data_IF_551328011068
#
_entry.id   IF_551328011068
#
_cell.length_a   1.000
_cell.length_b   1.000
_cell.length_c   1.000
_cell.angle_alpha   90.00
_cell.angle_beta   90.00
_cell.angle_gamma   90.00
#
_symmetry.space_group_name_H-M   'P 1'
#
loop_
_entity.id
_entity.type
_entity.pdbx_description
1 polymer ?
#
# COMPACT_ATOMS: atom_id res chain seq x y z
N UNK A 1 -29.84 -13.91 9.39
CA UNK A 1 -29.53 -15.43 9.67
C UNK A 1 -28.72 -14.93 11.30
N UNK A 2 -28.58 -15.36 12.03
CA UNK A 2 -28.09 -15.05 13.83
C UNK A 2 -26.94 -15.05 13.20
N UNK A 3 -25.97 -14.26 13.97
CA UNK A 3 -24.49 -13.27 14.00
C UNK A 3 -23.93 -14.88 14.41
N UNK A 4 -22.80 -15.46 14.55
CA UNK A 4 -22.04 -16.46 15.03
C UNK A 4 -21.10 -16.31 15.68
N UNK A 5 -21.03 -16.49 17.05
CA UNK A 5 -20.10 -15.75 18.20
C UNK A 5 -18.85 -17.06 18.21
N UNK A 6 -17.75 -16.36 18.50
CA UNK A 6 -16.79 -16.99 18.19
C UNK A 6 -15.55 -16.52 19.45
N UNK A 7 -15.09 -17.00 19.93
CA UNK A 7 -14.41 -17.12 21.09
C UNK A 7 -12.85 -17.10 20.81
N UNK A 8 -12.13 -16.16 21.03
CA UNK A 8 -10.65 -16.35 20.98
C UNK A 8 -10.16 -16.04 22.44
N UNK A 9 -9.19 -16.71 22.63
CA UNK A 9 -8.82 -16.78 24.21
C UNK A 9 -6.71 -16.48 24.01
N UNK A 10 -6.96 -15.45 25.08
CA UNK A 10 -5.22 -15.18 25.28
C UNK A 10 -4.30 -16.24 26.57
N UNK A 11 -3.85 -17.48 25.93
CA UNK A 11 -3.50 -18.09 27.03
C UNK A 11 -1.71 -17.65 27.39
N UNK A 12 -2.09 -17.56 29.25
CA UNK A 12 -0.69 -16.95 29.85
C UNK A 12 -1.12 -15.18 29.98
N UNK A 13 -2.17 -14.83 29.54
CA UNK A 13 -2.82 -13.60 30.10
C UNK A 13 -3.35 -13.28 31.36
N UNK A 14 -2.74 -13.13 32.32
CA UNK A 14 -3.73 -12.67 33.55
C UNK A 14 -4.45 -11.24 33.25
N UNK A 15 -6.15 -11.35 33.38
CA UNK A 15 -6.85 -10.41 33.20
C UNK A 15 -6.54 -9.46 33.75
N UNK A 16 -5.91 -9.92 35.77
CA UNK A 16 -5.62 -8.38 36.47
C UNK A 16 -4.64 -7.67 36.34
N UNK A 17 -3.63 -8.33 35.32
CA UNK A 17 -2.67 -7.29 34.90
C UNK A 17 -2.25 -7.10 33.13
N UNK A 18 -3.16 -7.45 32.87
CA UNK A 18 -3.10 -7.18 31.27
C UNK A 18 -3.75 -5.91 30.80
N UNK A 19 -2.31 -5.17 30.53
CA UNK A 19 -2.72 -3.45 30.46
C UNK A 19 -3.90 -3.65 29.03
N UNK A 20 -5.10 -2.78 29.39
CA UNK A 20 -6.04 -2.18 28.50
C UNK A 20 -5.72 -1.96 27.62
N UNK A 21 -5.08 -1.13 26.83
CA UNK A 21 -4.07 -0.65 25.93
C UNK A 21 -3.39 -1.22 24.93
N UNK A 22 -2.86 -2.53 25.61
CA UNK A 22 -2.41 -3.58 24.73
C UNK A 22 -3.40 -4.62 24.51
N UNK A 23 -4.49 -5.14 25.12
CA UNK A 23 -6.05 -5.89 25.07
C UNK A 23 -6.32 -4.88 23.74
N UNK A 24 -6.45 -3.57 23.79
CA UNK A 24 -7.05 -2.98 22.50
C UNK A 24 -6.48 -2.93 21.12
N UNK A 25 -4.71 -2.63 21.56
CA UNK A 25 -4.35 -3.13 19.89
C UNK A 25 -4.31 -4.35 19.61
N UNK A 26 -4.82 -5.44 20.40
CA UNK A 26 -4.71 -6.93 19.73
C UNK A 26 -6.05 -6.82 18.88
N UNK A 27 -7.26 -6.40 19.55
CA UNK A 27 -8.61 -6.21 18.81
C UNK A 27 -8.71 -5.64 17.47
N UNK A 28 -7.73 -4.10 17.62
CA UNK A 28 -7.94 -3.30 16.69
C UNK A 28 -7.14 -4.38 15.50
N UNK A 29 -5.62 -4.76 15.44
CA UNK A 29 -5.09 -5.70 14.71
C UNK A 29 -6.03 -6.68 14.66
N UNK A 30 -6.75 -7.60 15.31
CA UNK A 30 -7.68 -8.59 14.48
C UNK A 30 -8.64 -8.16 13.75
N UNK A 31 -9.48 -7.23 14.12
CA UNK A 31 -10.18 -6.75 12.99
C UNK A 31 -9.67 -6.03 11.91
N UNK A 32 -8.21 -5.38 11.79
CA UNK A 32 -8.22 -4.98 10.61
C UNK A 32 -7.59 -6.50 9.78
N UNK A 33 -6.73 -7.57 10.39
CA UNK A 33 -6.89 -8.51 9.87
C UNK A 33 -7.71 -9.38 8.60
N UNK A 34 -9.20 -9.00 9.32
CA UNK A 34 -10.24 -9.79 9.04
C UNK A 34 -11.12 -8.88 8.05
N UNK A 35 -11.46 -7.85 8.29
CA UNK A 35 -11.69 -6.46 7.49
C UNK A 35 -11.13 -6.68 6.02
N UNK A 36 -9.49 -6.28 6.29
CA UNK A 36 -8.86 -6.40 4.94
C UNK A 36 -8.63 -7.56 4.03
N UNK A 37 -8.75 -9.16 4.76
CA UNK A 37 -9.16 -9.85 3.73
C UNK A 37 -10.31 -10.12 3.34
N UNK A 38 -11.69 -9.51 3.95
CA UNK A 38 -13.05 -9.56 3.16
C UNK A 38 -13.27 -8.78 1.84
N UNK A 39 -12.04 -7.21 2.71
CA UNK A 39 -12.32 -6.59 1.29
C UNK A 39 -11.27 -6.79 -0.12
N UNK A 40 -10.36 -7.70 0.02
CA UNK A 40 -9.73 -8.15 -1.05
C UNK A 40 -10.47 -9.37 -1.81
N UNK A 41 -11.40 -10.57 -0.82
CA UNK A 41 -12.74 -10.86 -1.87
C UNK A 41 -13.30 -10.80 -2.23
N UNK A 42 -13.66 -9.00 -2.28
CA UNK A 42 -14.57 -8.09 -2.62
C UNK A 42 -15.88 -8.33 -2.16
N UNK A 43 -15.82 -8.57 -0.46
CA UNK A 43 -17.24 -8.72 0.04
C UNK A 43 -17.29 -7.35 0.87
N UNK A 44 -18.64 -6.90 0.37
CA UNK A 44 -19.32 -5.40 0.46
C UNK A 44 -19.69 -5.66 1.77
N UNK A 45 -19.00 -4.54 2.51
CA UNK A 45 -19.03 -4.33 4.12
C UNK A 45 -20.12 -2.95 4.50
N UNK A 46 -21.61 -3.64 5.22
CA UNK A 46 -22.19 -2.27 5.75
C UNK A 46 -22.00 -1.40 6.26
N UNK A 47 -21.61 -0.41 5.61
CA UNK A 47 -21.33 0.80 6.42
C UNK A 47 -21.62 1.31 8.15
N UNK A 48 -23.07 0.75 8.05
CA UNK A 48 -23.23 1.36 9.56
C UNK A 48 -23.51 0.17 10.48
N UNK A 49 -23.07 -1.22 10.31
CA UNK A 49 -22.92 -2.47 10.38
C UNK A 49 -22.12 -2.77 11.05
N UNK A 50 -21.66 -3.24 12.48
CA UNK A 50 -19.92 -3.46 13.05
C UNK A 50 -20.69 -5.36 12.57
N UNK A 51 -19.51 -5.47 11.33
CA UNK A 51 -19.50 -7.24 10.69
C UNK A 51 -18.40 -7.77 12.06
N UNK A 52 -17.88 -7.41 12.93
CA UNK A 52 -17.25 -8.54 13.94
C UNK A 52 -17.59 -6.83 15.30
N UNK A 53 -18.03 -8.02 16.30
CA UNK A 53 -18.20 -6.93 17.51
C UNK A 53 -17.37 -8.00 18.71
N UNK A 54 -16.95 -7.19 19.47
CA UNK A 54 -16.49 -7.96 20.74
C UNK A 54 -17.94 -7.49 21.56
N UNK A 55 -18.30 -8.75 22.04
CA UNK A 55 -19.79 -8.92 22.99
C UNK A 55 -19.44 -9.19 24.39
N UNK A 56 -18.56 -9.79 24.84
CA UNK A 56 -18.34 -10.53 25.79
C UNK A 56 -16.84 -10.64 26.52
N UNK A 57 -16.35 -10.34 27.57
CA UNK A 57 -15.09 -10.37 28.20
C UNK A 57 -16.05 -10.99 29.13
N UNK A 58 -15.37 -12.45 29.85
CA UNK A 58 -15.81 -13.46 31.03
C UNK A 58 -14.63 -12.82 32.20
N UNK A 59 -15.62 -12.69 33.73
CA UNK A 59 -15.00 -11.61 34.56
C UNK A 59 -14.09 -12.85 35.10
N UNK A 60 -12.47 -12.41 35.27
CA UNK A 60 -11.44 -13.27 35.88
C UNK A 60 -10.73 -14.22 34.07
N UNK A 61 -11.31 -13.87 32.91
CA UNK A 61 -11.23 -14.94 31.82
C UNK A 61 -9.84 -13.92 30.78
N UNK A 62 -9.59 -13.87 30.29
CA UNK A 62 -8.33 -14.13 29.06
C UNK A 62 -9.45 -14.63 27.67
N UNK A 63 -10.76 -15.07 28.01
CA UNK A 63 -11.23 -15.44 27.09
C UNK A 63 -11.75 -14.24 26.14
N UNK A 64 -12.09 -13.37 25.17
CA UNK A 64 -12.93 -12.64 23.85
C UNK A 64 -13.73 -13.61 23.61
N UNK A 65 -14.80 -12.88 23.70
CA UNK A 65 -15.68 -13.47 22.85
C UNK A 65 -16.28 -12.34 21.33
N UNK A 66 -16.32 -12.94 20.66
CA UNK A 66 -16.84 -12.08 19.31
C UNK A 66 -18.14 -12.60 18.59
N UNK A 67 -18.47 -11.89 17.95
CA UNK A 67 -19.99 -12.21 17.10
C UNK A 67 -19.61 -11.51 15.98
N UNK A 68 -19.61 -12.48 15.15
CA UNK A 68 -19.64 -12.19 13.75
C UNK A 68 -20.78 -12.32 12.53
N UNK A 69 -20.51 -11.38 11.62
CA UNK A 69 -22.02 -11.60 10.47
C UNK A 69 -21.68 -12.83 9.58
N UNK A 70 -22.64 -13.79 9.46
CA UNK A 70 -22.85 -14.99 9.09
C UNK A 70 -21.87 -15.29 7.68
N UNK A 71 -21.53 -13.77 7.12
CA UNK A 71 -20.16 -13.89 5.30
C UNK A 71 -18.99 -13.62 5.79
N UNK A 72 -18.71 -13.46 7.41
CA UNK A 72 -17.14 -12.93 7.88
C UNK A 72 -16.83 -14.56 8.19
N UNK A 73 -17.66 -15.46 8.57
CA UNK A 73 -16.93 -16.97 8.53
C UNK A 73 -16.13 -17.44 7.44
N UNK A 74 -16.00 -17.15 6.23
CA UNK A 74 -15.64 -18.03 5.42
C UNK A 74 -14.31 -16.94 5.30
N UNK A 75 -14.38 -15.50 5.79
CA UNK A 75 -13.03 -14.71 6.09
C UNK A 75 -12.04 -15.14 7.14
N UNK A 76 -12.77 -15.43 8.37
CA UNK A 76 -12.24 -16.12 9.64
C UNK A 76 -11.54 -17.58 9.36
N UNK A 77 -12.45 -18.55 8.76
CA UNK A 77 -12.01 -19.55 8.43
C UNK A 77 -10.32 -19.23 7.21
N UNK A 78 -10.60 -18.61 6.17
CA UNK A 78 -9.15 -18.52 5.46
C UNK A 78 -8.65 -17.91 6.72
N UNK A 79 -8.23 -17.37 7.13
CA UNK A 79 -7.19 -16.37 8.34
C UNK A 79 -6.93 -17.63 8.95
N UNK A 80 -7.76 -18.96 9.59
CA UNK A 80 -6.97 -19.24 10.64
C UNK A 80 -6.59 -20.47 10.07
N UNK A 81 -6.68 -20.78 8.45
CA UNK A 81 -6.14 -21.94 7.49
C UNK A 81 -4.92 -21.12 7.11
N UNK A 82 -4.47 -20.03 6.74
CA UNK A 82 -3.52 -19.61 6.43
C UNK A 82 -1.98 -19.67 8.01
N UNK A 83 -2.90 -19.16 8.81
CA UNK A 83 -2.48 -19.11 10.53
C UNK A 83 -1.79 -20.24 10.96
N UNK A 84 -2.46 -21.64 10.37
CA UNK A 84 -2.38 -22.99 10.59
C UNK A 84 -1.05 -23.66 9.92
N UNK A 85 -0.97 -23.67 8.30
CA UNK A 85 -0.39 -23.91 7.45
C UNK A 85 1.23 -23.22 7.68
N UNK A 86 1.27 -22.19 7.84
CA UNK A 86 2.22 -20.45 7.97
C UNK A 86 2.23 -20.27 6.31
N UNK A 87 1.43 -20.34 5.79
CA UNK A 87 1.64 -19.83 4.66
C UNK A 87 0.56 -18.40 4.30
N UNK A 88 0.81 -17.82 4.12
CA UNK A 88 0.74 -16.16 3.80
C UNK A 88 0.14 -15.81 2.53
N UNK A 89 0.30 -16.27 1.59
CA UNK A 89 0.04 -15.84 -0.01
C UNK A 89 -1.02 -15.31 -0.19
N UNK A 90 -2.14 -16.46 0.41
CA UNK A 90 -3.17 -15.86 0.04
C UNK A 90 -4.11 -14.52 0.99
N UNK A 91 -3.12 -14.35 1.84
CA UNK A 91 -3.95 -12.99 2.30
C UNK A 91 -3.33 -11.75 1.47
N UNK A 92 -4.25 -10.36 1.97
CA UNK A 92 -3.31 -9.14 1.57
C UNK A 92 -2.46 -9.13 2.65
N UNK A 93 -1.08 -7.82 1.69
CA UNK A 93 -0.36 -7.64 2.57
C UNK A 93 -0.42 -6.97 4.14
N UNK A 94 -1.88 -6.17 4.48
CA UNK A 94 -2.04 -5.15 5.24
C UNK A 94 -2.85 -6.36 6.26
N UNK A 95 -3.64 -7.33 6.15
CA UNK A 95 -3.82 -8.50 6.72
C UNK A 95 -3.20 -9.41 7.33
N UNK A 96 -1.97 -9.63 6.38
CA UNK A 96 -0.63 -10.46 7.22
C UNK A 96 0.29 -9.25 8.10
N UNK A 97 0.73 -7.94 7.72
CA UNK A 97 0.93 -7.01 8.69
C UNK A 97 0.18 -7.50 10.04
N UNK A 98 -1.17 -6.65 9.79
CA UNK A 98 -1.36 -7.11 11.21
C UNK A 98 -1.46 -8.26 12.34
N UNK A 99 -1.17 -9.50 11.54
CA UNK A 99 -0.94 -10.52 12.24
C UNK A 99 0.24 -10.50 12.82
N UNK A 100 1.48 -10.62 11.78
CA UNK A 100 2.34 -10.02 12.23
C UNK A 100 2.83 -9.64 13.38
N UNK A 101 2.32 -8.23 13.63
CA UNK A 101 1.67 -7.53 14.83
C UNK A 101 1.20 -8.09 15.95
N UNK A 102 0.32 -8.87 15.57
CA UNK A 102 -0.34 -9.56 16.55
C UNK A 102 0.65 -10.66 17.51
N UNK A 103 1.19 -11.29 16.17
CA UNK A 103 2.71 -12.16 16.74
C UNK A 103 3.74 -11.84 17.33
N UNK A 104 4.20 -10.26 17.24
CA UNK A 104 5.25 -9.28 17.35
C UNK A 104 4.51 -9.12 19.29
N UNK A 105 3.23 -8.62 19.45
CA UNK A 105 2.82 -7.76 20.63
C UNK A 105 2.56 -8.97 21.32
N UNK A 106 2.09 -10.48 21.03
CA UNK A 106 2.22 -12.19 21.72
C UNK A 106 3.25 -12.29 22.45
N UNK A 107 4.36 -12.30 21.09
CA UNK A 107 6.02 -12.56 22.05
C UNK A 107 6.08 -10.96 23.25
N UNK A 108 5.72 -10.05 22.97
CA UNK A 108 6.48 -9.12 24.07
C UNK A 108 5.68 -9.18 25.35
N UNK A 109 4.53 -9.82 24.55
CA UNK A 109 3.64 -9.79 25.89
C UNK A 109 3.98 -11.12 27.35
N UNK A 110 4.67 -12.30 26.31
CA UNK A 110 4.05 -13.38 27.19
C UNK A 110 2.97 -14.05 26.80
N UNK A 111 2.24 -13.76 25.37
CA UNK A 111 0.58 -14.18 25.56
C UNK A 111 0.80 -15.41 24.39
N UNK A 112 -0.07 -16.54 24.00
CA UNK A 112 -0.64 -17.65 23.34
C UNK A 112 -1.75 -17.08 22.95
N UNK A 113 -2.10 -16.81 21.73
CA UNK A 113 -3.47 -16.44 21.14
C UNK A 113 -3.68 -17.26 20.44
N UNK A 114 -5.47 -17.73 21.09
CA UNK A 114 -5.77 -19.09 20.27
C UNK A 114 -7.07 -18.53 19.65
N UNK A 115 -7.44 -19.60 18.52
CA UNK A 115 -8.41 -19.76 18.04
C UNK A 115 -8.78 -21.01 18.06
N UNK A 116 -9.91 -21.27 18.41
CA UNK A 116 -10.76 -22.50 18.72
C UNK A 116 -11.17 -23.36 17.62
N UNK A 117 -11.17 -24.67 17.39
CA UNK A 117 -11.89 -24.95 16.33
C UNK A 117 -13.44 -24.77 16.68
N UNK A 118 -14.50 -23.86 15.05
CA UNK A 118 -15.37 -23.92 15.45
C UNK A 118 -15.93 -24.58 14.10
N UNK A 119 -16.96 -25.41 14.02
CA UNK A 119 -18.04 -25.49 12.90
C UNK A 119 -19.55 -23.88 12.72
N UNK A 120 -19.38 -23.37 11.29
CA UNK A 120 -20.15 -22.86 11.59
C UNK A 120 -20.96 -22.94 10.00
N UNK A 121 -22.39 -22.99 10.48
CA UNK A 121 -23.10 -23.30 9.45
C UNK A 121 -23.41 -21.74 8.22
N UNK A 122 -23.37 -21.94 7.03
CA UNK A 122 -24.34 -20.82 6.15
C UNK A 122 -25.75 -20.57 5.76
N UNK A 123 -25.64 -22.49 5.59
CA UNK A 123 -27.31 -23.43 5.57
C UNK A 123 -26.91 -24.25 5.45
N UNK A 124 -27.73 -25.52 5.37
CA UNK A 124 -28.27 -26.92 4.88
C UNK A 124 -26.84 -27.79 4.50
N UNK A 125 -26.43 -27.02 3.28
CA UNK A 125 -25.20 -27.47 2.59
C UNK A 125 -23.88 -26.56 2.62
N UNK A 126 -23.52 -26.03 3.52
CA UNK A 126 -22.28 -25.36 3.53
C UNK A 126 -21.51 -24.79 4.68
N UNK A 127 -20.68 -25.91 5.09
CA UNK A 127 -20.25 -25.74 6.38
C UNK A 127 -18.67 -25.15 6.36
N UNK A 128 -18.35 -24.12 6.84
CA UNK A 128 -17.17 -23.37 7.35
C UNK A 128 -16.40 -24.15 8.46
N UNK A 129 -15.39 -24.50 8.12
CA UNK A 129 -14.88 -25.02 9.09
C UNK A 129 -13.36 -24.00 9.59
N UNK A 130 -13.59 -23.66 11.09
CA UNK A 130 -12.50 -22.57 11.46
C UNK A 130 -11.58 -23.37 12.39
N UNK A 131 -10.25 -23.93 11.88
CA UNK A 131 -8.97 -24.54 11.85
C UNK A 131 -8.62 -24.16 13.61
N UNK A 132 -8.90 -24.82 14.15
CA UNK A 132 -7.90 -24.73 15.69
C UNK A 132 -6.19 -24.32 15.69
N UNK A 133 -6.32 -22.57 15.81
CA UNK A 133 -5.30 -22.85 15.81
C UNK A 133 -3.91 -21.67 16.57
N UNK A 134 -3.22 -21.10 16.83
CA UNK A 134 -2.44 -20.50 17.86
C UNK A 134 -0.51 -19.54 17.14
N UNK A 135 -1.39 -18.25 17.71
CA UNK A 135 -0.14 -17.55 16.90
C UNK A 135 0.58 -17.17 18.61
N UNK A 136 1.67 -18.27 18.50
CA UNK A 136 2.21 -17.92 19.75
C UNK A 136 3.69 -17.40 19.72
N UNK A 137 4.99 -17.53 20.79
CA UNK A 137 6.41 -17.62 20.42
C UNK A 137 6.90 -18.70 19.84
N UNK A 138 6.22 -20.00 20.07
CA UNK A 138 6.54 -21.14 19.33
C UNK A 138 6.35 -21.35 17.95
N UNK A 139 4.98 -20.44 17.75
CA UNK A 139 4.81 -20.52 16.04
C UNK A 139 4.42 -18.69 15.85
N UNK A 140 5.56 -18.26 15.39
CA UNK A 140 5.65 -16.58 15.26
C UNK A 140 5.07 -16.60 13.77
N UNK A 141 3.87 -16.04 13.55
CA UNK A 141 3.95 -15.40 12.48
C UNK A 141 5.09 -14.75 11.55
N UNK A 142 5.71 -15.09 10.63
CA UNK A 142 7.01 -14.43 9.95
C UNK A 142 6.37 -13.06 9.52
N UNK A 143 7.64 -12.14 9.17
CA UNK A 143 6.97 -10.70 8.49
C UNK A 143 6.19 -11.00 7.15
N UNK A 144 5.95 -9.96 6.26
CA UNK A 144 5.42 -10.18 5.11
C UNK A 144 6.37 -9.98 4.28
N UNK A 145 6.73 -10.48 3.15
CA UNK A 145 7.77 -10.14 1.95
C UNK A 145 7.23 -8.66 1.23
N UNK A 146 8.31 -8.25 1.48
CA UNK A 146 7.97 -6.68 1.07
C UNK A 146 7.45 -6.70 -0.93
N UNK A 147 5.64 -6.61 -0.98
CA UNK A 147 5.90 -6.75 -2.27
C UNK A 147 6.06 -5.50 -2.60
N UNK A 148 7.13 -5.20 -4.21
CA UNK A 148 7.13 -4.29 -4.97
C UNK A 148 7.12 -3.96 -6.42
N UNK A 149 6.18 -2.84 -6.78
CA UNK A 149 5.62 -2.57 -8.09
C UNK A 149 7.65 -2.32 -8.63
N UNK A 150 7.35 -3.10 -10.10
CA UNK A 150 8.33 -3.19 -10.79
C UNK A 150 8.02 -2.29 -12.25
N UNK A 151 8.45 -1.58 -12.66
CA UNK A 151 8.20 -0.79 -14.06
C UNK A 151 9.22 0.13 -14.27
N UNK A 152 9.23 0.60 -15.74
CA UNK A 152 10.07 2.09 -15.74
C UNK A 152 9.28 2.99 -15.94
N UNK A 153 10.67 4.14 -15.69
CA UNK A 153 10.02 5.72 -15.44
C UNK A 153 10.85 6.94 -16.27
N UNK A 154 10.88 7.64 -15.97
CA UNK A 154 11.78 9.03 -16.19
C UNK A 154 11.72 10.16 -14.79
N UNK A 155 12.82 10.15 -14.29
CA UNK A 155 12.95 10.89 -13.14
C UNK A 155 13.85 11.88 -13.56
N UNK A 156 13.60 13.44 -13.83
CA UNK A 156 14.00 14.51 -13.26
C UNK A 156 14.32 15.25 -11.90
N UNK A 157 16.39 15.41 -11.86
CA UNK A 157 16.57 16.02 -10.77
C UNK A 157 17.79 16.46 -11.64
N UNK A 158 17.95 17.67 -10.05
CA UNK A 158 19.90 18.01 -10.42
C UNK A 158 20.70 17.13 -10.38
N UNK A 159 21.49 16.58 -11.32
CA UNK A 159 23.01 15.70 -11.00
C UNK A 159 23.90 16.39 -9.82
N UNK A 160 23.90 15.78 -8.68
CA UNK A 160 24.71 16.54 -7.97
C UNK A 160 25.87 15.63 -7.68
N UNK A 161 25.95 14.13 -7.44
CA UNK A 161 27.18 13.18 -7.81
C UNK A 161 27.21 12.34 -8.82
N UNK A 162 28.15 12.12 -9.38
CA UNK A 162 28.52 11.21 -9.96
C UNK A 162 29.85 10.19 -10.28
N UNK A 163 29.58 8.56 -9.69
CA UNK A 163 30.96 7.98 -9.67
C UNK A 163 30.80 6.81 -9.17
N UNK A 164 32.08 6.46 -8.27
CA UNK A 164 32.14 5.05 -7.70
C UNK A 164 32.65 3.75 -8.19
N UNK A 165 33.18 3.28 -7.28
CA UNK A 165 33.73 1.28 -7.92
C UNK A 165 32.70 0.82 -8.89
N UNK A 166 31.52 0.90 -8.51
CA UNK A 166 30.18 1.03 -8.77
C UNK A 166 29.54 2.01 -9.38
N UNK A 167 29.26 2.02 -11.10
CA UNK A 167 28.57 3.55 -11.17
C UNK A 167 27.73 3.74 -10.69
N UNK A 168 27.48 4.96 -9.89
CA UNK A 168 25.89 5.39 -9.35
C UNK A 168 25.73 7.10 -9.37
N UNK A 169 24.67 7.47 -9.97
CA UNK A 169 24.67 8.78 -9.75
C UNK A 169 23.30 9.52 -8.54
N UNK A 170 23.57 10.44 -7.67
CA UNK A 170 23.08 10.98 -7.05
C UNK A 170 22.07 12.04 -7.37
N UNK A 171 20.68 12.53 -7.28
CA UNK A 171 20.02 13.60 -7.98
C UNK A 171 19.28 13.84 -6.91
N UNK A 172 18.85 15.13 -6.49
CA UNK A 172 18.50 16.25 -5.87
C UNK A 172 17.39 16.08 -6.47
N UNK A 173 16.04 16.08 -6.38
CA UNK A 173 14.78 16.28 -6.38
C UNK A 173 14.03 17.27 -5.84
N UNK A 174 13.03 18.01 -6.24
CA UNK A 174 12.62 19.12 -6.13
C UNK A 174 11.59 19.22 -4.41
N UNK A 175 11.15 17.92 -4.55
CA UNK A 175 10.02 17.61 -3.37
C UNK A 175 10.62 16.39 -2.74
N UNK A 176 11.90 16.15 -2.30
CA UNK A 176 12.95 15.86 -1.59
C UNK A 176 13.74 16.01 -1.04
N UNK A 177 13.82 15.91 0.77
CA UNK A 177 15.36 16.75 1.14
C UNK A 177 16.67 15.79 0.90
N UNK A 178 16.12 14.38 0.76
CA UNK A 178 17.31 13.12 0.59
C UNK A 178 17.31 13.30 -1.01
N UNK A 179 18.78 12.79 -1.25
CA UNK A 179 19.11 12.33 -2.44
C UNK A 179 18.69 11.50 -2.65
N UNK A 180 18.08 10.95 -4.05
CA UNK A 180 17.51 9.82 -5.01
C UNK A 180 19.68 9.16 -5.38
N UNK A 181 19.22 7.96 -5.01
CA UNK A 181 20.79 7.08 -5.46
C UNK A 181 20.21 6.54 -6.98
N UNK A 182 20.92 6.75 -7.67
CA UNK A 182 20.25 5.66 -8.99
C UNK A 182 21.62 4.97 -8.91
N UNK A 183 21.13 3.58 -9.34
CA UNK A 183 22.26 2.84 -10.37
C UNK A 183 22.63 3.10 -11.46
N UNK A 184 23.42 2.67 -12.40
CA UNK A 184 23.69 3.16 -13.86
C UNK A 184 24.89 2.38 -13.80
N UNK A 185 25.04 2.46 -15.19
CA UNK A 185 26.34 1.84 -16.24
C UNK A 185 27.10 2.66 -16.32
N UNK A 186 28.71 2.47 -16.67
CA UNK A 186 29.40 3.71 -16.44
C UNK A 186 29.56 4.38 -17.38
N UNK A 187 29.16 3.90 -18.76
CA UNK A 187 28.89 5.04 -20.02
C UNK A 187 28.21 5.70 -19.76
N UNK A 188 26.92 5.83 -19.18
CA UNK A 188 25.83 6.92 -18.18
C UNK A 188 26.63 7.50 -17.47
N UNK A 189 27.34 7.24 -16.73
CA UNK A 189 28.36 7.93 -15.27
C UNK A 189 28.90 9.24 -16.20
N UNK A 190 29.82 8.22 -17.10
CA UNK A 190 31.14 9.29 -18.02
C UNK A 190 30.08 10.19 -18.65
N UNK A 191 28.58 9.94 -18.90
CA UNK A 191 28.40 10.94 -19.74
C UNK A 191 27.63 12.02 -18.60
N UNK A 192 27.27 11.58 -17.80
CA UNK A 192 26.85 12.23 -16.65
C UNK A 192 27.37 13.63 -15.66
N UNK A 193 28.65 12.58 -15.69
CA UNK A 193 30.06 13.61 -14.95
C UNK A 193 29.71 15.22 -15.46
N UNK A 194 29.77 15.39 -17.17
CA UNK A 194 29.25 16.40 -17.80
C UNK A 194 28.46 17.41 -17.39
N UNK A 195 27.18 16.97 -16.35
CA UNK A 195 26.27 17.36 -15.99
C UNK A 195 25.93 17.58 -14.88
N UNK A 196 27.38 17.77 -14.08
CA UNK A 196 26.98 17.55 -12.49
C UNK A 196 26.65 19.62 -12.56
N UNK A 197 26.18 19.41 -11.46
CA UNK A 197 25.00 21.31 -11.01
C UNK A 197 24.14 21.07 -11.82
N UNK A 198 23.75 20.07 -13.27
CA UNK A 198 22.30 20.63 -14.19
C UNK A 198 21.13 19.74 -13.72
N UNK A 199 20.16 20.07 -14.15
CA UNK A 199 18.87 19.28 -13.88
C UNK A 199 18.87 18.03 -15.35
N UNK A 200 18.62 16.95 -15.02
CA UNK A 200 18.90 15.60 -16.05
C UNK A 200 17.58 15.12 -15.84
N UNK A 201 17.34 14.31 -17.02
CA UNK A 201 16.06 13.29 -17.26
C UNK A 201 17.07 12.28 -17.45
N UNK A 202 16.23 11.16 -16.58
CA UNK A 202 17.00 9.68 -16.55
C UNK A 202 15.83 9.02 -16.61
N UNK A 203 16.03 8.16 -17.95
CA UNK A 203 14.92 7.32 -17.75
C UNK A 203 15.72 6.00 -17.45
N UNK A 204 14.58 4.89 -16.81
CA UNK A 204 15.12 3.68 -15.94
C UNK A 204 13.91 2.64 -15.66
N UNK A 205 14.39 1.31 -14.84
CA UNK A 205 13.74 0.78 -13.85
C UNK A 205 13.77 1.16 -12.76
N UNK A 206 12.84 1.15 -12.07
CA UNK A 206 12.06 1.80 -10.46
C UNK A 206 11.63 0.52 -10.45
N UNK A 207 11.81 0.04 -8.46
CA UNK A 207 11.40 -0.63 -7.68
C UNK A 207 10.28 0.47 -7.01
N UNK A 208 9.09 0.34 -6.44
CA UNK A 208 8.37 1.41 -5.73
C UNK A 208 7.15 0.51 -4.43
N UNK A 209 7.72 0.85 -3.31
CA UNK A 209 6.58 0.42 -2.21
C UNK A 209 5.24 0.41 -2.76
N UNK A 210 4.39 -0.98 -2.96
CA UNK A 210 3.09 -0.35 -3.45
C UNK A 210 1.83 0.27 -2.21
N UNK A 211 2.15 0.40 -1.06
CA UNK A 211 1.48 0.92 -0.25
C UNK A 211 1.72 2.65 -0.18
N UNK A 212 2.49 2.87 -0.18
CA UNK A 212 3.43 4.60 0.03
C UNK A 212 3.62 5.15 -1.33
N UNK A 213 4.03 4.31 -2.66
CA UNK A 213 4.70 5.06 -4.04
C UNK A 213 6.20 5.29 -3.79
N UNK A 214 6.39 5.35 -2.47
CA UNK A 214 8.22 5.30 -2.30
C UNK A 214 9.18 4.91 -3.65
N UNK A 215 9.68 5.22 -4.13
CA UNK A 215 10.66 4.85 -5.18
C UNK A 215 12.24 4.70 -4.48
N UNK A 216 11.90 3.23 -4.19
CA UNK A 216 12.57 2.39 -3.41
C UNK A 216 14.18 1.94 -3.53
N UNK A 217 13.95 1.67 -4.92
CA UNK A 217 15.52 1.62 -6.07
C UNK A 217 15.16 1.85 -7.43
N UNK A 218 16.43 2.82 -7.87
CA UNK A 218 16.36 3.12 -9.61
C UNK A 218 17.52 3.14 -10.13
N UNK A 219 17.61 2.73 -11.20
CA UNK A 219 18.07 2.27 -12.23
C UNK A 219 18.66 2.88 -13.83
N UNK A 220 19.62 3.83 -13.70
CA UNK A 220 19.11 4.75 -14.90
C UNK A 220 19.51 3.86 -16.06
N UNK A 221 18.62 3.63 -17.14
CA UNK A 221 19.52 2.78 -18.27
C UNK A 221 19.61 3.62 -19.53
N UNK A 222 18.84 4.89 -19.68
CA UNK A 222 19.15 6.34 -20.34
C UNK A 222 19.34 7.32 -19.82
N UNK A 223 19.87 8.29 -20.39
CA UNK A 223 19.52 9.73 -20.27
C UNK A 223 18.43 10.00 -21.23
N UNK A 224 17.52 10.08 -20.51
CA UNK A 224 16.32 10.94 -21.44
C UNK A 224 16.91 12.42 -21.81
N UNK A 225 16.68 12.84 -23.40
CA UNK A 225 17.05 13.97 -23.89
C UNK A 225 16.79 15.25 -23.21
N UNK A 226 17.79 15.83 -23.54
CA UNK A 226 18.39 16.93 -22.91
C UNK A 226 17.12 17.60 -22.20
N UNK A 227 16.89 17.86 -21.23
CA UNK A 227 15.78 18.90 -20.97
C UNK A 227 16.84 20.31 -21.33
N UNK A 228 16.36 21.00 -22.37
CA UNK A 228 16.66 22.36 -22.65
C UNK A 228 16.59 23.09 -21.73
N UNK A 229 17.49 24.17 -21.29
CA UNK A 229 17.83 24.85 -20.06
C UNK A 229 17.06 26.06 -20.63
N UNK A 230 16.54 26.24 -21.70
CA UNK A 230 15.46 27.05 -22.16
C UNK A 230 14.29 27.47 -21.75
N UNK A 231 14.15 28.34 -20.72
CA UNK A 231 13.11 28.78 -19.89
C UNK A 231 11.43 28.05 -20.68
N UNK A 232 10.48 27.89 -20.00
CA UNK A 232 9.61 27.72 -20.46
C UNK A 232 8.55 28.81 -21.51
N UNK A 233 9.18 30.14 -20.98
CA UNK A 233 8.77 31.02 -21.93
C UNK A 233 9.43 31.34 -23.28
N UNK A 234 10.71 30.89 -23.41
CA UNK A 234 11.36 30.57 -25.28
C UNK A 234 10.29 29.60 -25.94
N UNK A 235 10.12 28.13 -25.07
CA UNK A 235 9.66 27.14 -25.41
C UNK A 235 7.94 28.01 -25.94
N UNK A 236 7.55 28.65 -25.21
CA UNK A 236 6.21 29.66 -25.60
C UNK A 236 6.44 30.74 -27.10
N UNK A 237 7.99 30.95 -27.04
CA UNK A 237 7.99 32.19 -27.77
C UNK A 237 8.26 31.55 -28.95
N UNK A 238 9.06 30.50 -28.89
CA UNK A 238 9.29 29.84 -30.35
C UNK A 238 8.05 29.32 -30.72
N UNK A 239 6.89 28.39 -29.76
CA UNK A 239 5.31 28.47 -30.64
C UNK A 239 4.91 29.08 -31.13
N UNK A 240 4.85 30.44 -30.51
CA UNK A 240 4.42 32.13 -30.99
C UNK A 240 4.88 32.55 -32.25
N UNK A 241 6.25 32.64 -32.28
CA UNK A 241 6.70 32.58 -33.59
C UNK A 241 6.31 31.90 -34.84
N UNK A 242 5.72 30.77 -34.76
CA UNK A 242 5.15 29.93 -35.73
C UNK A 242 3.66 30.02 -35.98
N UNK A 243 2.99 30.04 -34.58
CA UNK A 243 1.46 30.33 -34.61
C UNK A 243 1.12 31.42 -34.19
N UNK A 244 1.72 32.22 -33.67
CA UNK A 244 1.11 33.56 -32.80
C UNK A 244 0.16 34.19 -34.21
N UNK A 245 0.93 34.41 -35.48
CA UNK A 245 -0.02 35.02 -36.44
C UNK A 245 -1.33 34.70 -36.64
N UNK A 246 -1.80 33.55 -36.61
CA UNK A 246 -3.05 32.64 -36.71
C UNK A 246 -3.99 33.13 -35.58
N UNK A 247 -3.22 33.60 -34.38
CA UNK A 247 -4.37 34.37 -33.11
C UNK A 247 -4.49 35.49 -33.03
N UNK A 248 -3.67 36.08 -33.99
CA UNK A 248 -3.60 37.77 -33.75
C UNK A 248 -4.87 38.50 -33.53
N UNK A 249 -5.94 38.06 -34.24
CA UNK A 249 -7.19 38.29 -34.14
C UNK A 249 -8.70 37.51 -33.55
N UNK A 250 -7.91 36.13 -32.65
CA UNK A 250 -8.96 35.65 -31.82
C UNK A 250 -8.83 36.42 -30.47
N UNK A 251 -9.71 36.71 -29.69
CA UNK A 251 -9.98 36.70 -28.93
C UNK A 251 -9.96 35.03 -28.00
N UNK A 252 -9.11 35.51 -27.33
CA UNK A 252 -8.42 33.44 -26.49
C UNK A 252 -9.98 33.54 -25.59
N UNK A 253 -9.88 34.52 -24.82
CA UNK A 253 -10.58 33.82 -23.75
C UNK A 253 -12.15 34.00 -24.42
N UNK A 254 -12.59 34.73 -25.45
CA UNK A 254 -14.16 33.98 -25.82
C UNK A 254 -13.72 32.98 -26.30
N UNK A 255 -12.44 32.17 -26.93
CA UNK A 255 -12.59 31.08 -27.84
C UNK A 255 -12.76 29.91 -26.84
N UNK A 256 -11.36 30.06 -25.65
CA UNK A 256 -11.48 29.03 -24.62
C UNK A 256 -13.13 28.79 -23.87
N UNK A 257 -13.64 29.59 -23.69
CA UNK A 257 -15.22 29.89 -23.31
C UNK A 257 -16.28 29.18 -24.05
N UNK A 258 -16.20 29.24 -25.69
CA UNK A 258 -17.13 28.81 -26.22
C UNK A 258 -16.40 26.92 -26.69
N UNK A 259 -15.12 27.28 -26.56
CA UNK A 259 -15.12 25.27 -26.57
C UNK A 259 -15.27 25.02 -24.71
N UNK A 260 -15.15 25.41 -23.91
CA UNK A 260 -15.85 24.90 -22.99
C UNK A 260 -16.78 24.74 -22.08
N UNK A 261 -17.96 25.41 -23.01
CA UNK A 261 -19.47 25.27 -22.85
C UNK A 261 -20.06 24.83 -23.79
N UNK A 262 -19.31 24.09 -24.94
CA UNK A 262 -19.66 23.13 -25.68
C UNK A 262 -20.51 24.04 -26.98
N UNK A 263 -20.50 25.15 -27.55
CA UNK A 263 -20.76 26.12 -28.04
C UNK A 263 -20.08 26.03 -29.35
N UNK A 264 -19.08 24.95 -29.84
CA UNK A 264 -19.33 24.86 -31.37
C UNK A 264 -20.24 25.44 -32.39
N UNK A 265 -19.88 26.87 -32.42
CA UNK A 265 -21.07 27.72 -33.49
C UNK A 265 -21.33 26.67 -35.01
N UNK A 266 -22.02 26.37 -34.83
CA UNK A 266 -22.79 25.72 -36.55
C UNK A 266 -23.50 27.43 -36.57
N UNK A 267 -22.88 27.85 -37.56
CA UNK A 267 -23.15 28.37 -38.47
C UNK A 267 -22.41 28.57 -39.56
N UNK A 268 -23.18 28.37 -40.49
CA UNK A 268 -22.35 28.20 -42.18
C UNK A 268 -22.02 29.26 -42.99
N UNK A 269 -20.99 28.82 -43.71
CA UNK A 269 -20.68 29.42 -45.30
C UNK A 269 -19.87 28.52 -45.81
#
# INVERSE_FOLDING_TARGET
MPNATYPITLRNATPETTPLGELAKLIEKLDVAIIETARDRNIELPEDEAVVSLVNIEEGSNRLIFTLAPFMCPVLAELTHSIEEGDFVALPTKAHNALYDISRQAKKQHWDVLFPEQQSHKNQDQMYHIQKTEISTRRPITPPKPQFIKGTTTIFGMCVRVGGKTPKVDLSLANRDRLLHCETTREIAVRLSRSLYKNVALHGEALWHPDTWELVEFKATKIANQVYDDSPAKALEEVSKVVGDQWKDVDVVEFVNNVRSGDTGRDGA
#
